data_IF_481707543596
#
_entry.id   IF_481707543596
#
_cell.length_a   1.000
_cell.length_b   1.000
_cell.length_c   1.000
_cell.angle_alpha   90.00
_cell.angle_beta   90.00
_cell.angle_gamma   90.00
#
_symmetry.space_group_name_H-M   'P 1'
#
loop_
_entity.id
_entity.type
_entity.pdbx_description
1 polymer ?
#
# COMPACT_ATOMS: atom_id res chain seq x y z
N UNK A 1 -26.67 17.33 2.05
CA UNK A 1 -25.80 18.79 1.33
C UNK A 1 -26.82 18.59 0.32
N UNK A 2 -26.90 20.35 -0.16
CA UNK A 2 -27.56 20.71 -1.38
C UNK A 2 -26.58 21.06 -2.42
N UNK A 3 -26.63 20.70 -3.41
CA UNK A 3 -25.30 21.44 -3.96
C UNK A 3 -26.36 21.59 -5.72
N UNK A 4 -25.91 22.95 -6.48
CA UNK A 4 -26.33 22.76 -8.02
C UNK A 4 -25.43 21.99 -8.65
N UNK A 5 -24.96 21.65 -8.40
CA UNK A 5 -24.35 20.08 -9.46
C UNK A 5 -24.55 18.89 -8.65
N UNK A 6 -25.37 17.82 -9.28
CA UNK A 6 -25.46 16.74 -8.89
C UNK A 6 -24.11 15.48 -8.13
N UNK A 7 -23.22 15.57 -8.90
CA UNK A 7 -21.86 15.14 -8.83
C UNK A 7 -21.10 15.58 -7.41
N UNK A 8 -21.39 16.51 -6.61
CA UNK A 8 -20.86 17.02 -5.61
C UNK A 8 -21.77 16.42 -4.71
N UNK A 9 -23.18 16.23 -4.54
CA UNK A 9 -23.63 15.43 -3.05
C UNK A 9 -23.18 14.38 -3.00
N UNK A 10 -23.04 14.96 -2.02
CA UNK A 10 -22.04 13.18 -0.75
C UNK A 10 -20.83 12.99 -1.25
N UNK A 11 -20.07 14.41 -1.66
CA UNK A 11 -18.74 14.50 -1.36
C UNK A 11 -18.47 15.88 -0.21
N UNK A 12 -17.08 15.61 0.29
CA UNK A 12 -16.56 16.06 1.33
C UNK A 12 -16.61 17.73 1.29
N UNK A 13 -17.28 18.52 2.01
CA UNK A 13 -17.25 19.75 1.58
C UNK A 13 -16.01 20.61 1.88
N UNK A 14 -15.04 20.42 2.32
CA UNK A 14 -13.66 20.83 2.24
C UNK A 14 -12.77 20.18 0.76
N UNK A 15 -13.32 19.10 0.19
CA UNK A 15 -12.84 19.16 -1.46
C UNK A 15 -13.44 20.12 -2.18
N UNK A 16 -14.52 20.37 -2.11
CA UNK A 16 -15.19 21.73 -3.06
C UNK A 16 -14.75 22.94 -2.80
N UNK A 17 -15.28 23.66 -1.44
CA UNK A 17 -14.52 24.67 -1.28
C UNK A 17 -13.38 24.82 0.24
N UNK A 18 -12.19 24.46 0.08
CA UNK A 18 -11.40 24.46 1.23
C UNK A 18 -11.04 26.26 2.11
N UNK A 19 -11.57 26.55 1.37
CA UNK A 19 -11.29 28.01 1.73
C UNK A 19 -12.33 28.10 2.78
N UNK A 20 -13.80 27.90 2.82
CA UNK A 20 -14.57 28.19 3.70
C UNK A 20 -14.51 26.88 4.68
N UNK A 21 -14.18 25.66 4.35
CA UNK A 21 -13.73 25.24 5.21
C UNK A 21 -12.37 25.42 6.28
N UNK A 22 -11.84 25.67 6.06
CA UNK A 22 -10.19 26.24 6.29
C UNK A 22 -10.63 27.33 7.69
N UNK A 23 -11.69 28.65 7.31
CA UNK A 23 -11.98 29.28 7.89
C UNK A 23 -13.14 29.03 8.91
N UNK A 24 -13.99 27.62 8.87
CA UNK A 24 -14.65 27.17 9.99
C UNK A 24 -14.11 26.32 10.83
N UNK A 25 -12.40 25.72 10.66
CA UNK A 25 -11.99 25.21 11.46
C UNK A 25 -11.15 26.13 12.54
N UNK A 26 -10.58 27.91 11.80
CA UNK A 26 -10.62 28.68 12.39
C UNK A 26 -11.21 29.20 13.63
N UNK A 27 -12.51 29.22 13.05
CA UNK A 27 -13.49 29.71 13.70
C UNK A 27 -13.96 28.76 15.15
N UNK A 28 -13.36 27.42 14.96
CA UNK A 28 -13.39 26.83 15.94
C UNK A 28 -14.66 26.12 15.64
N UNK A 29 -15.89 26.20 14.59
CA UNK A 29 -16.98 25.38 14.80
C UNK A 29 -16.73 24.43 14.27
N UNK A 30 -15.89 23.99 13.80
CA UNK A 30 -15.47 22.13 13.35
C UNK A 30 -14.26 21.86 14.39
N UNK A 31 -14.33 20.81 14.56
CA UNK A 31 -12.90 20.65 15.22
C UNK A 31 -12.01 18.99 14.36
N UNK A 32 -10.99 19.49 14.02
CA UNK A 32 -10.22 18.39 13.29
C UNK A 32 -9.79 17.23 14.56
N UNK A 33 -10.27 16.11 14.03
CA UNK A 33 -9.57 14.95 14.92
C UNK A 33 -8.89 14.17 13.82
N UNK A 34 -7.97 13.62 14.49
CA UNK A 34 -7.04 12.22 13.50
C UNK A 34 -7.47 11.10 14.30
N UNK A 35 -7.68 9.96 13.24
CA UNK A 35 -8.53 8.70 13.58
C UNK A 35 -7.34 7.76 13.15
N UNK A 36 -6.95 6.56 14.11
CA UNK A 36 -5.90 6.25 13.52
C UNK A 36 -6.21 4.53 13.17
N UNK A 37 -6.58 3.48 12.08
CA UNK A 37 -6.57 2.86 11.54
C UNK A 37 -5.12 1.86 11.31
N UNK A 38 -5.38 0.74 12.08
CA UNK A 38 -4.34 -0.10 12.40
C UNK A 38 -4.34 -1.27 11.59
N UNK A 39 -5.65 -1.58 10.89
CA UNK A 39 -5.90 -2.72 10.02
C UNK A 39 -6.14 -2.99 8.76
N UNK A 40 -5.73 -1.24 8.07
CA UNK A 40 -5.75 -0.82 6.90
C UNK A 40 -4.76 -1.83 5.96
N UNK A 41 -5.45 -1.60 4.59
CA UNK A 41 -4.15 -2.30 3.49
C UNK A 41 -3.88 -1.72 2.94
N UNK A 42 -2.37 -1.30 2.27
CA UNK A 42 -1.65 -0.11 1.70
C UNK A 42 -1.20 -1.01 0.70
N UNK A 43 -1.19 -0.45 -0.68
CA UNK A 43 0.01 -0.50 -1.94
C UNK A 43 1.24 -0.93 -1.23
N UNK A 44 1.81 -1.39 -1.67
CA UNK A 44 3.30 -1.62 -1.70
C UNK A 44 3.91 -0.67 -2.32
N UNK A 45 4.78 0.52 -2.15
CA UNK A 45 5.54 1.47 -2.80
C UNK A 45 6.58 0.50 -3.34
N UNK A 46 7.05 -0.13 -2.57
CA UNK A 46 8.44 -0.94 -2.63
C UNK A 46 8.06 -2.71 -3.56
N UNK A 47 8.69 -2.22 -4.75
CA UNK A 47 9.04 -3.51 -5.99
C UNK A 47 9.87 -4.51 -4.87
N UNK A 48 9.92 -5.60 -4.23
CA UNK A 48 10.32 -6.41 -3.85
C UNK A 48 11.04 -7.10 -5.65
N UNK A 49 12.21 -7.02 -5.63
CA UNK A 49 13.14 -7.70 -6.73
C UNK A 49 13.07 -9.35 -5.56
N UNK A 50 12.76 -10.31 -6.27
CA UNK A 50 12.88 -11.78 -5.98
C UNK A 50 13.84 -12.17 -5.96
N UNK A 51 15.03 -11.59 -4.97
CA UNK A 51 16.43 -12.32 -5.09
C UNK A 51 16.34 -14.26 -4.80
N UNK A 52 15.32 -14.59 -5.28
CA UNK A 52 15.47 -15.76 -5.02
C UNK A 52 15.94 -15.80 -6.76
N UNK A 53 17.19 -16.54 -6.77
CA UNK A 53 17.96 -17.52 -8.05
C UNK A 53 17.17 -18.58 -8.22
N UNK A 54 16.27 -18.37 -9.64
CA UNK A 54 15.68 -19.93 -9.36
C UNK A 54 16.65 -20.88 -9.37
N UNK A 55 16.08 -22.34 -9.05
CA UNK A 55 16.95 -23.08 -8.37
C UNK A 55 17.53 -24.41 -9.41
N UNK A 56 17.05 -23.85 -10.99
CA UNK A 56 17.38 -24.62 -11.89
C UNK A 56 18.65 -24.36 -12.84
N UNK A 57 19.45 -23.71 -12.25
CA UNK A 57 20.46 -23.65 -13.01
C UNK A 57 21.16 -23.99 -13.73
N UNK A 58 21.13 -25.88 -14.11
CA UNK A 58 22.05 -26.58 -14.83
C UNK A 58 20.74 -27.31 -16.21
N UNK A 59 19.62 -26.67 -16.02
CA UNK A 59 18.53 -26.42 -17.13
C UNK A 59 18.56 -25.06 -17.73
N UNK A 60 18.76 -23.98 -17.41
CA UNK A 60 18.95 -23.03 -18.17
C UNK A 60 20.20 -23.30 -19.01
N UNK A 61 21.29 -23.67 -18.50
CA UNK A 61 22.67 -23.83 -19.29
C UNK A 61 22.20 -24.94 -20.07
N UNK A 62 21.54 -25.75 -20.16
CA UNK A 62 21.20 -26.95 -21.28
C UNK A 62 20.12 -26.39 -22.17
N UNK A 63 19.34 -25.20 -21.65
CA UNK A 63 18.09 -24.50 -22.64
C UNK A 63 19.16 -23.29 -23.20
N UNK A 64 20.48 -22.49 -22.76
CA UNK A 64 21.10 -21.62 -23.46
C UNK A 64 22.01 -22.65 -24.74
N UNK A 65 22.58 -23.81 -24.18
CA UNK A 65 23.02 -24.24 -25.45
C UNK A 65 22.23 -24.79 -26.34
N UNK A 66 21.11 -25.53 -26.25
CA UNK A 66 19.92 -25.72 -27.01
C UNK A 66 19.67 -24.53 -28.13
N UNK A 67 19.63 -23.52 -27.54
CA UNK A 67 19.27 -21.72 -28.32
C UNK A 67 20.16 -21.21 -28.90
N UNK A 68 21.54 -21.72 -28.63
CA UNK A 68 22.66 -21.49 -29.05
C UNK A 68 23.00 -22.21 -30.09
N UNK A 69 22.74 -23.29 -29.96
CA UNK A 69 22.78 -24.37 -31.43
C UNK A 69 21.88 -24.54 -32.48
N UNK A 70 20.13 -23.88 -32.14
CA UNK A 70 19.22 -23.49 -33.23
C UNK A 70 19.51 -22.10 -33.54
N UNK A 71 20.11 -21.40 -32.81
CA UNK A 71 20.45 -20.41 -33.19
C UNK A 71 21.71 -20.42 -34.48
N UNK A 72 22.71 -20.90 -33.89
CA UNK A 72 23.65 -21.54 -35.27
C UNK A 72 23.19 -21.98 -36.20
N UNK A 73 22.20 -23.16 -36.13
CA UNK A 73 21.13 -24.04 -37.10
C UNK A 73 20.63 -23.01 -38.11
N UNK A 74 19.88 -22.13 -37.50
CA UNK A 74 19.26 -21.30 -38.18
C UNK A 74 20.16 -20.30 -39.23
N UNK A 75 20.92 -19.42 -38.69
CA UNK A 75 21.88 -19.24 -39.42
C UNK A 75 22.78 -19.97 -40.39
N UNK A 76 22.85 -21.05 -40.54
CA UNK A 76 23.54 -22.19 -40.97
C UNK A 76 22.56 -22.36 -42.43
N UNK A 77 21.15 -22.59 -41.91
CA UNK A 77 19.93 -22.72 -43.44
C UNK A 77 19.95 -21.21 -43.72
N UNK A 78 20.19 -20.29 -42.98
CA UNK A 78 19.88 -18.84 -44.28
C UNK A 78 21.42 -19.04 -44.96
N UNK A 79 22.36 -19.00 -44.22
CA UNK A 79 23.83 -19.40 -45.41
C UNK A 79 23.25 -20.03 -46.24
N UNK A 80 22.60 -21.43 -46.50
CA UNK A 80 22.60 -22.51 -47.29
C UNK A 80 21.16 -22.29 -47.81
N UNK A 81 20.84 -21.39 -48.21
CA UNK A 81 19.17 -20.46 -48.71
C UNK A 81 18.28 -22.03 -49.29
N UNK A 82 17.97 -21.71 -47.98
CA UNK A 82 16.02 -22.82 -47.96
C UNK A 82 15.18 -21.88 -47.57
N UNK A 83 15.73 -20.47 -47.52
CA UNK A 83 14.64 -19.46 -47.65
C UNK A 83 13.45 -19.34 -48.54
N UNK A 84 13.36 -19.70 -49.53
CA UNK A 84 12.32 -20.35 -50.60
C UNK A 84 11.33 -20.69 -50.12
N UNK A 85 10.87 -21.35 -48.95
CA UNK A 85 9.55 -21.90 -48.36
C UNK A 85 9.44 -21.52 -46.90
N UNK A 86 8.19 -20.94 -46.89
CA UNK A 86 7.54 -20.40 -46.01
C UNK A 86 7.90 -18.83 -45.24
N UNK A 87 7.50 -17.67 -45.41
CA UNK A 87 6.28 -16.69 -45.07
C UNK A 87 5.95 -16.89 -44.46
N UNK A 88 5.95 -16.71 -43.24
CA UNK A 88 4.41 -16.18 -42.31
C UNK A 88 4.86 -15.86 -40.58
N UNK A 89 4.23 -14.23 -40.86
CA UNK A 89 5.07 -13.54 -39.43
C UNK A 89 3.35 -13.80 -39.03
N UNK A 90 3.90 -14.35 -37.83
CA UNK A 90 2.89 -14.25 -36.69
C UNK A 90 3.88 -13.77 -35.30
N UNK A 91 4.11 -12.94 -34.60
CA UNK A 91 4.40 -12.87 -33.74
C UNK A 91 2.90 -12.25 -32.81
N UNK A 92 2.61 -13.23 -32.31
CA UNK A 92 1.61 -13.04 -30.90
C UNK A 92 2.47 -11.50 -29.80
N UNK A 93 2.24 -11.09 -29.30
CA UNK A 93 2.58 -10.25 -28.44
C UNK A 93 1.41 -10.89 -27.37
N UNK A 94 2.42 -11.36 -26.36
CA UNK A 94 1.63 -11.90 -24.91
C UNK A 94 1.29 -11.13 -24.47
N UNK A 95 -0.08 -10.99 -23.91
CA UNK A 95 -0.87 -9.96 -22.55
C UNK A 95 0.13 -10.18 -21.32
N UNK A 96 0.58 -8.44 -21.13
CA UNK A 96 1.56 -8.64 -19.45
C UNK A 96 0.72 -8.70 -18.77
N UNK A 97 0.50 -10.03 -18.20
CA UNK A 97 -0.46 -10.28 -16.71
C UNK A 97 -0.90 -9.09 -16.26
N UNK A 98 -1.50 -8.33 -15.81
CA UNK A 98 -1.89 -7.46 -15.00
C UNK A 98 -1.16 -7.65 -13.50
N UNK A 99 -0.15 -6.80 -13.16
CA UNK A 99 0.74 -7.28 -11.98
C UNK A 99 -0.76 -6.81 -10.57
N UNK A 100 -1.14 -7.93 -9.89
CA UNK A 100 -1.87 -7.99 -9.04
C UNK A 100 -1.24 -7.33 -8.00
N UNK A 101 -1.63 -5.97 -7.77
CA UNK A 101 -1.14 -5.12 -6.73
C UNK A 101 -0.69 -5.32 -5.41
N UNK A 102 0.31 -5.75 -4.73
CA UNK A 102 0.48 -6.40 -3.85
C UNK A 102 0.08 -5.26 -2.80
N UNK A 103 -1.45 -5.88 -1.85
CA UNK A 103 -1.91 -4.84 -0.68
C UNK A 103 -1.18 -5.39 0.23
N UNK A 104 -0.22 -4.79 1.16
CA UNK A 104 0.04 -5.16 2.71
C UNK A 104 -0.94 -4.62 4.02
N UNK A 105 -0.57 -5.51 5.36
CA UNK A 105 -1.16 -4.69 6.50
C UNK A 105 -0.31 -3.43 6.68
N UNK A 106 -0.96 -2.17 6.73
CA UNK A 106 -0.74 -1.14 7.25
C UNK A 106 -1.02 -0.02 8.39
N UNK A 107 -0.27 1.09 8.85
CA UNK A 107 -1.63 1.77 9.76
C UNK A 107 -1.53 3.05 8.86
N UNK A 108 -2.67 3.71 8.81
CA UNK A 108 -3.11 4.66 8.38
C UNK A 108 -4.26 5.93 9.14
N UNK A 109 -3.70 6.84 9.15
CA UNK A 109 -4.76 8.31 9.35
C UNK A 109 -5.83 8.81 8.57
N UNK A 110 -6.86 8.69 8.78
CA UNK A 110 -7.80 9.94 7.82
C UNK A 110 -8.08 11.37 9.27
N UNK A 111 -8.28 12.20 8.56
CA UNK A 111 -8.85 13.44 9.17
C UNK A 111 -10.34 12.72 9.64
N UNK A 112 -10.95 13.16 10.34
CA UNK A 112 -12.41 13.23 11.12
C UNK A 112 -12.72 14.86 11.21
N UNK A 113 -13.68 14.95 11.36
CA UNK A 113 -14.27 16.80 11.18
C UNK A 113 -15.78 16.20 12.24
N UNK A 114 -15.76 16.92 13.42
CA UNK A 114 -16.76 16.78 14.52
C UNK A 114 -17.07 18.70 14.54
N UNK A 115 -18.42 18.47 14.21
CA UNK A 115 -19.38 20.13 14.99
C UNK A 115 -19.36 19.90 16.15
N UNK A 116 -19.31 21.36 16.34
CA UNK A 116 -18.95 22.31 17.97
C UNK A 116 -20.41 22.61 18.06
N UNK A 117 -21.50 22.43 18.56
CA UNK A 117 -22.89 23.15 19.13
C UNK A 117 -23.00 23.95 20.09
N UNK A 118 -22.13 24.98 20.49
CA UNK A 118 -21.75 25.75 21.67
C UNK A 118 -21.88 27.10 19.88
N UNK A 119 -21.43 27.47 19.20
CA UNK A 119 -21.87 28.42 18.18
C UNK A 119 -23.06 27.74 17.29
N UNK A 120 -23.85 28.74 17.56
CA UNK A 120 -24.96 28.26 16.61
C UNK A 120 -24.91 28.76 15.17
N UNK A 121 -24.36 30.68 15.16
CA UNK A 121 -24.13 31.23 14.28
C UNK A 121 -23.10 31.93 13.64
N UNK A 122 -22.18 31.80 12.59
CA UNK A 122 -21.18 32.29 12.22
C UNK A 122 -21.15 33.18 10.88
N UNK A 123 -20.81 34.42 11.10
CA UNK A 123 -20.49 35.42 9.29
C UNK A 123 -19.03 35.28 9.30
N UNK A 124 -18.89 34.92 8.30
CA UNK A 124 -17.00 35.61 8.10
C UNK A 124 -16.56 36.52 7.00
N UNK A 125 -15.67 37.07 6.53
CA UNK A 125 -15.21 37.36 5.11
C UNK A 125 -13.68 36.80 5.32
N UNK A 126 -13.32 36.18 4.05
CA UNK A 126 -12.39 35.18 3.76
C UNK A 126 -11.78 36.56 2.64
N UNK A 127 -10.31 36.64 3.26
CA UNK A 127 -9.95 37.62 2.32
C UNK A 127 -8.83 36.79 0.99
N UNK A 128 -8.84 36.67 -0.31
CA UNK A 128 -8.41 35.90 -0.82
C UNK A 128 -7.23 36.70 -2.10
N UNK A 129 -6.48 37.38 -1.41
CA UNK A 129 -5.65 38.66 -1.81
C UNK A 129 -6.37 39.84 -2.30
N UNK A 130 -6.61 39.66 -4.27
CA UNK A 130 -7.72 40.55 -5.06
C UNK A 130 -8.99 40.86 -5.04
N UNK A 131 -9.27 39.74 -3.92
CA UNK A 131 -11.12 39.37 -4.09
C UNK A 131 -11.43 39.04 -2.30
N UNK A 132 -12.50 39.13 -2.28
CA UNK A 132 -12.99 38.96 -0.87
C UNK A 132 -14.33 37.95 -0.88
N UNK A 133 -14.51 36.94 -0.13
CA UNK A 133 -15.61 35.77 -0.29
C UNK A 133 -16.42 35.98 1.09
N UNK A 134 -17.37 36.19 1.39
CA UNK A 134 -18.16 35.98 2.37
C UNK A 134 -18.93 34.75 2.36
N UNK A 135 -19.05 33.90 3.91
CA UNK A 135 -20.10 33.44 4.14
C UNK A 135 -20.86 33.50 5.32
N UNK A 136 -21.96 33.15 5.50
CA UNK A 136 -22.39 32.98 6.88
C UNK A 136 -23.27 31.48 7.17
N UNK A 137 -23.54 31.13 8.08
CA UNK A 137 -23.72 29.56 8.56
C UNK A 137 -24.56 30.07 9.53
N UNK A 138 -25.67 28.82 9.75
CA UNK A 138 -26.24 29.34 10.81
C UNK A 138 -27.07 27.11 10.87
N UNK A 139 -27.45 27.31 12.17
CA UNK A 139 -27.71 25.46 12.75
C UNK A 139 -28.76 25.44 12.20
N UNK A 140 -29.76 24.32 11.71
CA UNK A 140 -30.67 24.37 11.58
C UNK A 140 -31.11 23.37 12.80
N UNK A 141 -32.32 23.76 13.85
CA UNK A 141 -33.09 23.56 14.81
C UNK A 141 -33.54 22.19 14.99
N UNK A 142 -32.63 21.45 15.73
CA UNK A 142 -33.35 19.95 16.06
C UNK A 142 -32.77 18.85 15.38
N UNK A 143 -31.75 19.65 14.82
CA UNK A 143 -30.88 18.56 13.79
C UNK A 143 -29.35 18.52 14.08
N UNK A 144 -28.69 17.45 13.24
CA UNK A 144 -27.42 17.58 12.73
C UNK A 144 -27.17 18.56 11.30
N UNK A 145 -27.48 19.73 10.65
CA UNK A 145 -27.72 20.27 9.96
C UNK A 145 -26.94 21.45 10.24
N UNK A 146 -26.72 21.77 9.25
CA UNK A 146 -26.05 23.50 9.13
C UNK A 146 -26.31 23.93 7.80
N UNK A 147 -27.33 25.71 7.61
CA UNK A 147 -27.35 25.86 6.23
C UNK A 147 -25.83 26.83 5.99
N UNK A 148 -25.71 26.89 5.49
CA UNK A 148 -24.12 27.61 5.01
C UNK A 148 -24.57 28.23 2.94
N UNK A 149 -24.09 29.06 3.22
CA UNK A 149 -24.06 30.42 2.44
C UNK A 149 -23.44 31.49 2.01
N UNK A 150 -22.26 30.66 0.59
CA UNK A 150 -21.59 31.47 0.20
C UNK A 150 -21.50 32.55 -0.95
N UNK A 151 -20.80 33.41 -0.75
CA UNK A 151 -21.12 34.17 -2.46
C UNK A 151 -19.72 33.42 -3.45
N UNK A 152 -20.80 33.19 -4.38
CA UNK A 152 -20.16 32.82 -5.46
C UNK A 152 -18.97 33.96 -6.62
N UNK A 153 -18.61 35.26 -5.83
CA UNK A 153 -17.89 35.96 -6.70
C UNK A 153 -16.29 35.89 -6.83
N UNK A 154 -15.76 34.99 -5.91
CA UNK A 154 -14.34 35.32 -6.12
C UNK A 154 -14.05 33.63 -6.04
N UNK A 155 -12.87 33.10 -6.60
CA UNK A 155 -12.24 31.57 -6.60
C UNK A 155 -11.18 31.61 -5.23
N UNK A 156 -10.93 31.22 -4.46
CA UNK A 156 -10.30 31.29 -3.74
C UNK A 156 -9.14 30.04 -3.71
N UNK A 157 -9.42 28.66 -4.42
CA UNK A 157 -8.28 27.78 -4.89
C UNK A 157 -7.62 27.56 -5.09
N UNK A 158 -6.66 28.94 -5.32
CA UNK A 158 -4.85 28.98 -5.57
C UNK A 158 -4.57 29.53 -4.38
N UNK A 159 -5.39 30.07 -3.38
CA UNK A 159 -4.30 30.57 -1.98
C UNK A 159 -4.79 29.22 -0.86
N UNK A 160 -6.19 28.26 -0.58
CA UNK A 160 -6.39 27.32 0.14
C UNK A 160 -7.01 25.98 -0.85
N UNK A 161 -5.81 25.45 -0.66
CA UNK A 161 -5.77 24.00 -1.12
C UNK A 161 -7.06 23.32 -0.51
N UNK A 162 -8.18 22.43 -1.23
CA UNK A 162 -8.66 21.19 -0.94
C UNK A 162 -8.24 20.70 0.42
N UNK A 163 -9.09 20.60 1.41
CA UNK A 163 -9.30 19.47 2.49
C UNK A 163 -9.97 18.14 2.18
N UNK A 164 -8.91 17.32 2.21
CA UNK A 164 -9.83 16.25 1.77
C UNK A 164 -9.78 15.16 2.56
N UNK A 165 -10.80 13.91 2.71
CA UNK A 165 -10.58 12.70 4.25
C UNK A 165 -9.69 11.76 3.28
N UNK A 166 -8.95 12.06 2.14
CA UNK A 166 -8.45 10.79 2.10
C UNK A 166 -7.25 10.27 3.50
N UNK A 167 -7.56 8.73 3.24
CA UNK A 167 -6.71 8.40 4.52
C UNK A 167 -4.99 8.40 3.62
N UNK A 168 -4.06 8.82 4.54
CA UNK A 168 -2.56 8.90 4.62
C UNK A 168 -1.68 7.70 5.46
N UNK A 169 -1.04 6.52 4.63
CA UNK A 169 -0.13 6.11 5.30
C UNK A 169 0.37 6.34 6.57
N UNK A 170 0.41 6.57 7.72
CA UNK A 170 1.43 6.74 8.99
C UNK A 170 2.68 5.91 8.48
N UNK A 171 4.01 6.63 8.42
CA UNK A 171 4.89 6.28 8.66
C UNK A 171 5.70 6.85 9.73
N UNK A 172 6.07 6.08 10.80
CA UNK A 172 6.47 6.03 12.25
C UNK A 172 7.98 6.27 12.26
N UNK A 173 8.23 7.65 12.75
CA UNK A 173 9.41 7.82 13.09
C UNK A 173 10.27 6.93 14.39
N UNK A 174 11.21 6.61 14.57
CA UNK A 174 12.06 5.89 15.82
C UNK A 174 11.50 6.60 17.33
N UNK A 175 11.42 7.98 16.83
CA UNK A 175 11.51 9.04 18.40
C UNK A 175 10.18 8.93 18.44
N UNK A 176 8.98 8.92 17.35
CA UNK A 176 7.61 8.95 18.02
C UNK A 176 7.53 7.35 18.63
N UNK A 177 7.74 6.37 18.08
CA UNK A 177 7.41 4.97 18.72
C UNK A 177 8.64 5.11 20.07
N UNK A 178 9.28 5.29 20.40
CA UNK A 178 9.74 5.10 21.55
C UNK A 178 9.02 6.12 22.31
N UNK A 179 8.64 7.08 22.15
CA UNK A 179 7.48 8.02 22.84
C UNK A 179 6.44 7.52 23.30
N UNK A 180 5.95 6.78 22.39
CA UNK A 180 4.37 6.15 22.76
C UNK A 180 4.96 4.74 23.19
N UNK A 181 5.81 4.01 23.85
CA UNK A 181 6.65 3.24 24.78
C UNK A 181 6.49 3.68 25.88
N UNK A 182 6.71 5.51 25.76
CA UNK A 182 6.83 5.90 27.68
C UNK A 182 5.63 5.98 28.09
N UNK A 183 4.33 6.13 27.08
CA UNK A 183 2.97 6.21 27.51
C UNK A 183 2.03 4.82 27.42
N UNK A 184 2.70 4.21 27.42
CA UNK A 184 1.64 2.80 27.50
C UNK A 184 0.39 2.72 28.15
N UNK A 185 -0.37 2.27 28.18
CA UNK A 185 -1.60 2.19 28.55
C UNK A 185 -1.28 1.17 29.66
N UNK A 186 -2.32 1.63 30.64
CA UNK A 186 -2.18 0.41 31.64
C UNK A 186 -2.66 -0.84 31.56
N UNK A 187 -1.51 -1.97 31.75
CA UNK A 187 -2.42 -3.35 31.38
C UNK A 187 -1.92 -4.28 33.15
N UNK A 188 -3.09 -5.02 33.15
CA UNK A 188 -3.05 -5.98 34.51
C UNK A 188 -1.78 -7.50 34.01
N UNK A 189 -0.68 -7.43 34.46
CA UNK A 189 0.07 -8.55 34.46
C UNK A 189 -0.96 -9.84 34.98
N UNK A 190 -0.83 -11.03 34.41
CA UNK A 190 -1.42 -12.47 35.15
C UNK A 190 -0.64 -12.41 36.75
N UNK A 191 -1.47 -12.76 37.79
CA UNK A 191 -1.44 -13.41 39.02
C UNK A 191 0.11 -13.65 38.83
N UNK A 192 -0.25 -15.34 38.61
CA UNK A 192 0.85 -16.53 38.34
C UNK A 192 1.73 -16.27 37.37
N UNK A 193 2.74 -16.77 37.32
CA UNK A 193 3.63 -17.23 35.95
C UNK A 193 4.37 -18.56 36.15
N UNK A 194 4.35 -19.59 35.67
CA UNK A 194 4.77 -21.18 35.93
C UNK A 194 5.49 -21.53 34.94
N UNK A 195 6.93 -20.64 35.13
CA UNK A 195 7.42 -20.60 33.88
C UNK A 195 8.73 -21.78 34.06
N UNK A 196 8.38 -22.47 35.26
CA UNK A 196 9.56 -23.77 35.22
C UNK A 196 8.72 -25.03 35.72
N UNK A 197 8.80 -26.41 35.31
CA UNK A 197 8.11 -27.12 36.00
C UNK A 197 8.88 -28.45 36.57
N UNK A 198 9.39 -28.99 37.72
CA UNK A 198 10.14 -29.97 37.81
C UNK A 198 10.38 -31.20 37.24
N UNK A 199 9.48 -31.78 36.52
CA UNK A 199 9.25 -32.62 35.54
C UNK A 199 9.50 -32.41 34.25
N UNK A 200 9.74 -30.89 33.99
CA UNK A 200 9.94 -30.51 32.80
C UNK A 200 11.44 -30.79 32.20
N UNK A 201 12.26 -31.77 31.19
CA UNK A 201 13.27 -32.32 30.67
C UNK A 201 13.65 -31.26 30.07
N UNK A 202 14.41 -30.21 30.33
CA UNK A 202 15.34 -29.25 29.72
C UNK A 202 16.93 -29.83 29.00
N UNK A 203 17.11 -30.96 28.81
CA UNK A 203 17.70 -31.68 28.66
C UNK A 203 17.69 -31.82 26.89
N UNK A 204 16.56 -32.36 26.39
CA UNK A 204 16.16 -32.44 25.13
C UNK A 204 15.90 -31.48 24.23
N UNK A 205 17.61 -30.97 23.48
CA UNK A 205 17.91 -30.14 22.95
C UNK A 205 17.64 -30.57 21.19
N UNK A 206 16.89 -30.26 20.48
CA UNK A 206 17.17 -30.36 18.87
C UNK A 206 17.86 -31.53 18.27
N UNK A 207 17.55 -33.05 18.38
CA UNK A 207 18.43 -33.79 17.50
C UNK A 207 17.98 -33.43 16.45
N UNK A 208 18.99 -32.67 15.71
CA UNK A 208 18.68 -32.51 13.79
C UNK A 208 19.31 -33.92 13.28
N UNK A 209 18.68 -34.62 12.31
CA UNK A 209 19.50 -35.36 11.44
C UNK A 209 20.43 -34.75 10.14
N UNK A 210 21.45 -34.67 10.58
CA UNK A 210 22.27 -34.21 9.47
C UNK A 210 22.43 -35.08 8.20
N UNK A 211 22.45 -34.63 7.07
CA UNK A 211 22.09 -35.00 6.22
C UNK A 211 23.30 -35.67 5.68
N UNK A 212 23.74 -36.65 5.61
CA UNK A 212 25.07 -37.23 5.32
C UNK A 212 25.13 -37.87 3.99
N UNK A 213 25.80 -37.51 2.66
CA UNK A 213 26.12 -38.38 1.74
C UNK A 213 26.45 -39.18 1.74
N UNK A 214 25.50 -40.12 1.46
CA UNK A 214 25.94 -42.10 1.16
C UNK A 214 26.67 -41.79 -0.11
N UNK A 215 27.83 -42.61 -0.06
CA UNK A 215 29.24 -42.57 -0.30
C UNK A 215 28.95 -44.16 -0.93
N UNK A 216 28.29 -45.19 -0.25
CA UNK A 216 27.59 -46.34 -1.30
C UNK A 216 26.91 -45.85 -2.38
N UNK A 217 25.46 -45.12 -2.25
CA UNK A 217 25.03 -44.79 -3.27
C UNK A 217 25.71 -43.97 -4.43
N UNK A 218 26.31 -42.89 -3.88
CA UNK A 218 27.04 -42.42 -5.13
C UNK A 218 28.59 -43.44 -5.63
N UNK A 219 29.00 -44.04 -5.31
CA UNK A 219 29.98 -45.25 -6.24
C UNK A 219 28.79 -46.48 -6.93
N UNK A 220 27.82 -46.73 -6.04
CA UNK A 220 26.70 -47.32 -7.10
C UNK A 220 25.95 -46.80 -8.48
N UNK A 221 26.19 -45.35 -8.14
CA UNK A 221 25.48 -44.52 -9.57
C UNK A 221 26.64 -44.78 -10.17
N UNK A 222 27.59 -44.32 -10.27
CA UNK A 222 28.56 -44.44 -10.65
C UNK A 222 28.97 -45.58 -11.76
N UNK A 223 28.88 -46.84 -10.67
CA UNK A 223 29.39 -48.21 -11.73
C UNK A 223 28.35 -48.02 -12.28
N UNK A 224 26.81 -48.20 -11.93
CA UNK A 224 25.83 -48.37 -12.96
C UNK A 224 25.84 -47.30 -13.77
N UNK A 225 26.19 -46.13 -14.39
CA UNK A 225 26.81 -45.39 -15.60
C UNK A 225 27.51 -45.89 -16.18
N UNK A 226 28.81 -46.82 -15.61
CA UNK A 226 29.63 -47.13 -16.63
C UNK A 226 29.69 -48.24 -17.28
N UNK A 227 28.73 -49.29 -16.49
CA UNK A 227 28.03 -50.52 -16.64
C UNK A 227 26.93 -50.16 -17.92
N UNK A 228 26.71 -49.37 -18.07
CA UNK A 228 25.41 -48.49 -19.17
C UNK A 228 25.71 -47.96 -20.32
N UNK A 229 27.27 -48.24 -20.54
CA UNK A 229 27.62 -47.49 -21.54
C UNK A 229 28.60 -48.58 -22.05
#
# INVERSE_FOLDING_TARGET
MVSKEKGDVGKFFGEIDGSVMAQLLKSGLFKRVTLYDYQAMCKNAHHHTSGARPLLSPFYGLLAIIKWFFSHFVMFLLEFNICGLWHNDYVVDAHRQKKVELMQPCNTEYPGFMYDTSIRETNSIIKCGRCQKMFVLQQVPNSNLVMLVVQADCDCSRQYAPITLAPREVKYNATVKCNRMKSQKIRRRPESCHAYHPHENAKDCGGACGIAVSLTLYFICLGTSLALR
#
